data_IF_894206772915
#
_entry.id   IF_894206772915
#
_cell.length_a   1.000
_cell.length_b   1.000
_cell.length_c   1.000
_cell.angle_alpha   90.00
_cell.angle_beta   90.00
_cell.angle_gamma   90.00
#
_symmetry.space_group_name_H-M   'P 1'
#
loop_
_entity.id
_entity.type
_entity.pdbx_description
1 polymer ?
#
# COMPACT_ATOMS: atom_id res chain seq x y z
N UNK A 1 -31.16 112.17 10.08
CA UNK A 1 -29.89 112.16 10.62
C UNK A 1 -28.64 112.51 10.00
N UNK A 2 -28.26 113.73 10.11
CA UNK A 2 -27.31 114.59 9.41
C UNK A 2 -25.56 114.06 9.58
N UNK A 3 -24.72 113.59 8.39
CA UNK A 3 -23.96 113.11 8.10
C UNK A 3 -22.73 113.48 8.71
N UNK A 4 -23.15 114.46 9.30
CA UNK A 4 -21.86 114.86 10.53
C UNK A 4 -21.90 114.34 11.66
N UNK A 5 -22.99 113.86 12.06
CA UNK A 5 -22.95 113.51 13.32
C UNK A 5 -22.62 112.02 13.28
N UNK A 6 -22.62 111.29 12.25
CA UNK A 6 -22.06 109.96 11.42
C UNK A 6 -20.26 109.52 11.57
N UNK A 7 -19.84 110.87 11.33
CA UNK A 7 -18.22 111.29 11.10
C UNK A 7 -17.79 111.43 12.19
N UNK A 8 -18.65 111.86 13.35
CA UNK A 8 -17.70 112.84 14.58
C UNK A 8 -17.84 111.11 15.25
N UNK A 9 -18.85 110.49 15.12
CA UNK A 9 -18.94 108.94 16.20
C UNK A 9 -17.69 107.94 15.58
N UNK A 10 -17.42 107.80 14.42
CA UNK A 10 -16.86 107.04 13.24
C UNK A 10 -15.04 107.27 14.05
N UNK A 11 -14.35 108.86 14.34
CA UNK A 11 -13.78 109.21 14.62
C UNK A 11 -13.37 108.93 16.13
N UNK A 12 -14.81 109.00 16.89
CA UNK A 12 -14.73 108.78 18.69
C UNK A 12 -14.67 107.21 18.51
N UNK A 13 -14.80 106.17 17.65
CA UNK A 13 -14.68 104.68 18.16
C UNK A 13 -13.89 104.40 17.01
N UNK A 14 -13.09 104.21 16.92
CA UNK A 14 -11.88 103.93 15.02
C UNK A 14 -11.87 102.71 15.47
N UNK A 15 -11.59 101.87 17.10
CA UNK A 15 -11.66 100.14 16.86
C UNK A 15 -12.73 99.72 16.58
N UNK A 16 -13.72 99.89 16.93
CA UNK A 16 -15.11 99.64 16.55
C UNK A 16 -15.38 99.73 15.27
N UNK A 17 -15.24 100.80 14.13
CA UNK A 17 -15.05 100.75 13.04
C UNK A 17 -13.89 99.47 12.15
N UNK A 18 -12.80 99.56 12.76
CA UNK A 18 -11.92 98.87 12.57
C UNK A 18 -12.60 97.24 12.35
N UNK A 19 -12.86 96.88 13.61
CA UNK A 19 -13.23 95.74 14.11
C UNK A 19 -14.43 95.45 13.21
N UNK A 20 -15.60 96.31 12.98
CA UNK A 20 -16.95 96.08 12.17
C UNK A 20 -16.59 95.74 10.35
N UNK A 21 -15.47 96.41 10.44
CA UNK A 21 -14.90 96.22 8.98
C UNK A 21 -14.09 94.72 8.67
N UNK A 22 -13.38 94.33 9.84
CA UNK A 22 -12.64 93.27 10.02
C UNK A 22 -13.98 91.77 10.09
N UNK A 23 -14.80 92.20 10.63
CA UNK A 23 -16.29 91.54 10.55
C UNK A 23 -17.09 90.90 9.29
N UNK A 24 -16.85 92.14 8.64
CA UNK A 24 -17.49 91.98 7.18
C UNK A 24 -16.35 91.47 6.19
N UNK A 25 -15.11 91.80 6.38
CA UNK A 25 -14.39 91.09 5.66
C UNK A 25 -14.03 89.81 6.05
N UNK A 26 -13.90 89.11 7.28
CA UNK A 26 -14.14 87.87 7.40
C UNK A 26 -15.26 86.76 7.05
N UNK A 27 -16.53 87.73 7.38
CA UNK A 27 -17.72 87.04 7.07
C UNK A 27 -17.28 86.77 5.03
N UNK A 28 -16.93 87.29 4.51
CA UNK A 28 -16.93 87.88 3.04
C UNK A 28 -15.41 86.51 2.66
N UNK A 29 -14.61 86.79 3.24
CA UNK A 29 -13.05 85.62 2.88
C UNK A 29 -13.53 84.40 3.56
N UNK A 30 -14.46 83.94 4.79
CA UNK A 30 -14.50 83.06 5.19
C UNK A 30 -14.79 81.86 4.27
N UNK A 31 -16.32 82.18 3.61
CA UNK A 31 -17.04 81.32 2.54
C UNK A 31 -15.99 80.46 1.56
N UNK A 32 -15.32 81.87 1.08
CA UNK A 32 -14.19 81.23 -0.58
C UNK A 32 -13.08 80.22 0.47
N UNK A 33 -12.75 80.91 1.61
CA UNK A 33 -11.33 80.22 2.04
C UNK A 33 -12.00 78.44 2.30
N UNK A 34 -13.27 78.28 2.83
CA UNK A 34 -14.39 77.16 2.88
C UNK A 34 -14.15 76.46 1.97
N UNK A 35 -14.47 77.35 0.43
CA UNK A 35 -14.85 76.77 -0.94
C UNK A 35 -13.58 76.60 -1.20
N UNK A 36 -12.11 76.91 -0.83
CA UNK A 36 -11.39 76.12 -1.28
C UNK A 36 -10.10 74.80 -0.81
N UNK A 37 -10.91 74.99 0.69
CA UNK A 37 -10.16 73.91 1.38
C UNK A 37 -11.13 72.80 1.59
N UNK A 38 -12.85 72.66 1.09
CA UNK A 38 -13.73 71.94 0.75
C UNK A 38 -13.21 71.51 -0.66
N UNK A 39 -12.78 71.87 -1.94
CA UNK A 39 -12.32 71.41 -3.06
C UNK A 39 -10.95 70.91 -3.19
N UNK A 40 -9.92 71.55 -2.73
CA UNK A 40 -8.80 70.37 -1.70
C UNK A 40 -9.04 69.11 -1.70
N UNK A 41 -9.75 69.11 -0.14
CA UNK A 41 -10.65 68.05 0.01
C UNK A 41 -11.42 67.34 -0.58
N UNK A 42 -11.88 67.06 -1.43
CA UNK A 42 -12.78 66.68 -2.12
C UNK A 42 -11.73 66.34 -3.41
N UNK A 43 -11.01 66.95 -3.63
CA UNK A 43 -10.09 66.70 -4.83
C UNK A 43 -8.59 65.60 -4.29
N UNK A 44 -8.00 65.19 -3.08
CA UNK A 44 -7.97 64.59 -2.16
C UNK A 44 -8.16 63.39 -1.92
N UNK A 45 -9.60 63.62 -1.38
CA UNK A 45 -10.51 62.33 -1.57
C UNK A 45 -10.60 61.20 -2.84
N UNK A 46 -10.76 62.37 -3.98
CA UNK A 46 -11.23 62.09 -5.07
C UNK A 46 -9.82 61.01 -5.52
N UNK A 47 -8.78 61.49 -6.15
CA UNK A 47 -7.61 61.16 -5.91
C UNK A 47 -7.30 60.17 -4.80
N UNK A 48 -7.96 59.95 -3.92
CA UNK A 48 -7.52 58.60 -3.15
C UNK A 48 -8.21 57.39 -3.72
N UNK A 49 -9.59 57.62 -3.75
CA UNK A 49 -10.54 56.65 -4.44
C UNK A 49 -10.14 56.45 -5.91
N UNK A 50 -9.46 57.29 -6.99
CA UNK A 50 -9.21 56.94 -7.54
C UNK A 50 -7.92 55.58 -7.50
N UNK A 51 -6.83 55.85 -7.05
CA UNK A 51 -5.86 54.67 -6.38
C UNK A 51 -6.17 54.02 -5.50
N UNK A 52 -7.50 53.89 -4.90
CA UNK A 52 -8.16 52.76 -4.60
C UNK A 52 -8.84 51.87 -5.88
N UNK A 53 -9.57 52.57 -6.59
CA UNK A 53 -10.24 51.96 -7.61
C UNK A 53 -8.70 50.92 -8.61
N UNK A 54 -7.58 51.85 -8.84
CA UNK A 54 -7.15 50.84 -9.41
C UNK A 54 -6.60 50.72 -8.83
N UNK A 55 -5.91 50.17 -7.64
CA UNK A 55 -5.41 48.98 -6.75
C UNK A 55 -6.22 47.51 -6.66
N UNK A 56 -7.84 48.74 -6.47
CA UNK A 56 -8.84 46.96 -7.33
C UNK A 56 -8.74 46.46 -8.53
N UNK A 57 -8.46 47.18 -9.38
CA UNK A 57 -8.07 46.90 -10.76
C UNK A 57 -6.77 45.72 -11.20
N UNK A 58 -5.68 46.33 -10.52
CA UNK A 58 -4.69 45.44 -10.39
C UNK A 58 -4.85 44.09 -9.15
N UNK A 59 -6.04 43.72 -8.85
CA UNK A 59 -6.24 42.48 -8.07
C UNK A 59 -5.97 41.07 -9.57
N UNK A 60 -4.99 40.57 -9.44
CA UNK A 60 -5.13 39.33 -10.07
C UNK A 60 -5.47 37.98 -9.39
N UNK A 61 -5.29 36.61 -10.03
CA UNK A 61 -6.20 35.45 -9.61
C UNK A 61 -4.88 34.65 -9.62
N UNK A 62 -4.41 34.25 -7.92
CA UNK A 62 -3.08 33.66 -7.86
C UNK A 62 -2.90 32.11 -7.09
N UNK A 63 -2.90 31.27 -8.12
CA UNK A 63 -2.72 30.07 -7.13
C UNK A 63 -1.85 29.99 -6.16
N UNK A 64 -2.29 30.21 -4.49
CA UNK A 64 -1.76 29.98 -3.47
C UNK A 64 -0.89 28.49 -3.08
N UNK A 65 0.39 28.08 -3.29
CA UNK A 65 0.86 26.69 -2.86
C UNK A 65 0.11 26.64 -1.16
N UNK A 66 -0.33 25.65 -1.31
CA UNK A 66 -1.06 24.69 0.48
C UNK A 66 -2.41 25.55 0.77
N UNK A 67 -3.23 26.07 -0.10
CA UNK A 67 -4.61 26.97 -0.43
C UNK A 67 -5.75 26.01 -1.50
N UNK A 68 -6.53 25.46 -1.03
CA UNK A 68 -7.66 25.21 -2.05
C UNK A 68 -8.14 26.49 -2.36
N UNK A 69 -8.03 26.57 -4.00
CA UNK A 69 -8.74 27.67 -5.04
C UNK A 69 -7.65 28.91 -4.99
N UNK A 70 -8.15 29.60 -5.65
CA UNK A 70 -7.44 30.88 -6.20
C UNK A 70 -7.82 31.84 -5.90
N UNK A 71 -6.86 32.31 -5.32
CA UNK A 71 -6.75 33.66 -4.24
C UNK A 71 -6.45 35.15 -5.14
N UNK A 72 -8.00 35.82 -4.75
CA UNK A 72 -7.65 37.23 -5.60
C UNK A 72 -7.08 38.36 -4.70
N UNK A 73 -5.61 38.42 -5.03
CA UNK A 73 -4.66 39.33 -4.35
C UNK A 73 -4.09 40.25 -5.16
N UNK A 74 -3.20 41.47 -4.15
CA UNK A 74 -2.48 42.10 -5.05
C UNK A 74 -1.21 41.67 -5.33
N UNK A 75 -0.51 41.67 -6.06
CA UNK A 75 0.94 41.30 -6.22
C UNK A 75 1.69 43.00 -5.98
N UNK A 76 2.37 42.65 -4.78
CA UNK A 76 3.09 43.40 -4.35
C UNK A 76 4.68 42.89 -3.80
N UNK A 77 5.82 44.30 -4.37
CA UNK A 77 7.23 43.20 -3.40
C UNK A 77 6.99 42.17 -2.28
N UNK A 78 6.37 42.81 -1.35
CA UNK A 78 6.42 41.78 -0.32
C UNK A 78 5.61 40.68 -0.40
N UNK A 79 5.12 40.85 -1.19
CA UNK A 79 3.88 39.56 -1.43
C UNK A 79 4.76 38.97 -2.79
N UNK A 80 5.54 38.65 -3.55
CA UNK A 80 6.47 37.90 -4.05
C UNK A 80 7.72 37.55 -3.44
N UNK A 81 8.64 38.20 -2.77
CA UNK A 81 9.22 37.99 -1.26
C UNK A 81 8.94 36.63 -0.58
N UNK A 82 7.73 36.54 0.15
CA UNK A 82 6.89 36.03 1.31
C UNK A 82 7.03 34.53 0.16
N UNK A 83 6.56 35.02 -1.17
CA UNK A 83 5.80 33.49 -1.89
C UNK A 83 7.04 32.28 -2.18
N UNK A 84 8.30 33.56 -2.75
CA UNK A 84 9.48 32.88 -2.94
C UNK A 84 9.80 32.04 -1.77
N UNK A 85 9.73 32.45 -0.46
CA UNK A 85 10.52 31.90 1.36
C UNK A 85 9.57 30.70 1.30
N UNK A 86 7.99 31.17 1.02
CA UNK A 86 7.03 29.80 1.43
C UNK A 86 7.71 28.53 0.15
N UNK A 87 7.10 28.82 -0.95
CA UNK A 87 8.09 27.87 -1.79
C UNK A 87 9.35 27.35 -2.07
N UNK A 88 9.81 28.11 -1.76
CA UNK A 88 11.46 27.64 -1.18
C UNK A 88 11.29 26.60 -0.04
N UNK A 89 10.85 26.63 1.10
CA UNK A 89 10.20 25.87 2.10
C UNK A 89 9.49 24.76 1.72
N UNK A 90 8.34 25.09 1.41
CA UNK A 90 7.41 23.87 0.74
C UNK A 90 8.46 22.76 -0.06
N UNK A 91 9.60 23.71 -1.33
CA UNK A 91 10.22 22.67 -1.71
C UNK A 91 10.96 21.94 -0.81
N UNK A 92 11.26 22.45 -0.08
CA UNK A 92 12.79 21.46 0.51
C UNK A 92 12.27 20.61 1.32
N UNK A 93 10.54 20.46 2.11
CA UNK A 93 9.84 19.60 3.08
C UNK A 93 10.02 18.81 1.97
N UNK A 94 9.16 18.95 0.58
CA UNK A 94 8.26 17.99 0.01
C UNK A 94 9.57 17.42 -1.07
N UNK A 95 11.21 17.52 -0.98
CA UNK A 95 11.63 16.68 -1.38
C UNK A 95 12.84 16.06 -0.22
N UNK A 96 12.85 16.62 1.12
CA UNK A 96 12.90 15.70 1.95
C UNK A 96 12.17 14.98 2.41
N UNK A 97 10.53 15.29 2.06
CA UNK A 97 9.82 13.79 2.39
C UNK A 97 9.85 12.77 1.02
N UNK A 98 10.24 13.48 -0.16
CA UNK A 98 10.48 12.29 -1.07
C UNK A 98 11.93 11.39 -0.87
N UNK A 99 12.81 12.00 -0.01
CA UNK A 99 13.95 11.31 0.42
C UNK A 99 13.55 10.46 1.02
N UNK A 100 12.43 10.75 2.09
CA UNK A 100 12.28 9.89 3.21
C UNK A 100 11.89 8.87 3.08
N UNK A 101 10.67 9.03 2.00
CA UNK A 101 9.59 7.91 1.59
C UNK A 101 10.68 7.35 0.21
N UNK A 102 11.30 7.84 -0.23
CA UNK A 102 12.26 6.56 -0.61
C UNK A 102 12.91 6.03 -0.04
N UNK A 103 14.01 6.01 1.03
CA UNK A 103 14.53 5.58 1.97
C UNK A 103 13.79 4.22 2.42
N UNK A 104 11.98 4.73 3.07
CA UNK A 104 11.71 4.09 3.91
C UNK A 104 10.78 2.84 2.67
N UNK A 105 10.75 3.08 1.84
CA UNK A 105 10.45 2.70 0.45
C UNK A 105 11.18 1.16 -0.04
N UNK A 106 12.50 1.69 -0.05
CA UNK A 106 13.78 0.49 -0.68
C UNK A 106 14.24 -0.08 0.29
N UNK A 107 14.35 0.62 1.85
CA UNK A 107 14.83 0.04 2.84
C UNK A 107 16.49 -0.07 2.45
N UNK A 108 16.95 -1.76 2.91
CA UNK A 108 17.87 -2.28 2.65
C UNK A 108 17.73 -3.21 1.81
N UNK A 109 16.55 -3.21 0.75
CA UNK A 109 16.42 -4.37 -0.23
C UNK A 109 17.60 -4.29 -1.55
N UNK A 110 17.56 -5.28 -1.72
CA UNK A 110 18.16 -5.45 -3.16
C UNK A 110 18.00 -6.44 -3.77
N UNK A 111 18.25 -6.59 -4.89
CA UNK A 111 18.07 -7.93 -6.03
C UNK A 111 18.86 -9.09 -5.54
N UNK A 112 18.30 -10.04 -5.88
CA UNK A 112 19.00 -11.53 -5.92
C UNK A 112 20.08 -11.72 -7.08
N UNK A 113 21.37 -12.03 -7.11
CA UNK A 113 22.03 -12.01 -8.27
C UNK A 113 22.44 -10.48 -8.91
N UNK A 114 22.46 -9.49 -7.97
CA UNK A 114 22.59 -8.33 -8.52
C UNK A 114 23.92 -7.53 -9.68
N UNK A 115 24.78 -8.38 -9.51
CA UNK A 115 26.06 -7.94 -10.71
C UNK A 115 25.41 -8.39 -12.07
N UNK A 116 24.22 -9.10 -11.84
CA UNK A 116 23.68 -10.01 -13.67
C UNK A 116 22.79 -9.65 -13.81
N UNK A 117 21.71 -9.61 -12.75
CA UNK A 117 20.24 -9.13 -13.14
C UNK A 117 20.26 -7.37 -12.91
N UNK A 118 19.74 -6.66 -13.95
CA UNK A 118 18.63 -7.00 -15.04
C UNK A 118 19.30 -7.35 -16.04
N UNK A 119 20.34 -7.32 -16.46
CA UNK A 119 21.02 -7.32 -18.03
C UNK A 119 22.22 -8.67 -17.50
N UNK A 120 21.64 -9.75 -17.95
CA UNK A 120 22.76 -10.91 -17.85
C UNK A 120 23.55 -10.96 -19.30
N UNK A 121 24.33 -11.28 -19.14
CA UNK A 121 25.24 -11.94 -20.20
C UNK A 121 24.92 -13.21 -20.79
N UNK A 122 24.48 -12.85 -22.49
CA UNK A 122 23.67 -14.14 -22.86
C UNK A 122 23.68 -15.52 -22.35
N UNK A 123 25.14 -15.70 -22.08
CA UNK A 123 25.50 -17.26 -21.92
C UNK A 123 25.06 -17.21 -20.68
N UNK A 124 24.39 -16.42 -19.41
CA UNK A 124 24.07 -16.98 -18.30
C UNK A 124 22.61 -16.95 -18.45
N UNK A 125 21.81 -16.75 -19.27
CA UNK A 125 20.15 -16.47 -19.55
C UNK A 125 19.74 -18.02 -19.16
N UNK A 126 20.68 -18.90 -19.51
CA UNK A 126 20.69 -20.68 -19.08
C UNK A 126 20.28 -20.98 -18.04
N UNK A 127 21.30 -20.33 -17.21
CA UNK A 127 21.71 -21.06 -15.67
C UNK A 127 20.97 -20.10 -14.63
N UNK A 128 21.00 -18.70 -15.27
CA UNK A 128 20.55 -17.75 -13.92
C UNK A 128 19.10 -18.40 -13.31
N UNK A 129 17.93 -18.69 -14.29
CA UNK A 129 17.16 -18.62 -13.51
C UNK A 129 17.53 -19.79 -12.69
N UNK A 130 17.55 -21.19 -12.57
CA UNK A 130 18.04 -22.11 -11.35
C UNK A 130 19.00 -21.49 -10.08
N UNK A 131 20.02 -20.43 -10.29
CA UNK A 131 20.57 -19.57 -9.46
C UNK A 131 19.89 -18.82 -8.51
N UNK A 132 19.16 -17.84 -9.57
CA UNK A 132 17.68 -17.04 -8.86
C UNK A 132 17.45 -17.60 -8.23
N UNK A 133 16.45 -19.05 -8.30
CA UNK A 133 15.64 -19.54 -7.33
C UNK A 133 16.07 -20.00 -6.23
N UNK A 134 17.44 -20.97 -6.33
CA UNK A 134 18.35 -20.99 -4.90
C UNK A 134 18.71 -19.71 -3.97
N UNK A 135 19.03 -18.61 -4.24
CA UNK A 135 19.48 -17.45 -3.59
C UNK A 135 17.76 -17.02 -3.53
N UNK A 136 16.61 -16.50 -3.88
CA UNK A 136 15.51 -16.45 -3.58
C UNK A 136 15.06 -17.54 -2.58
N UNK A 137 15.13 -18.72 -2.74
CA UNK A 137 15.00 -19.88 -1.42
C UNK A 137 15.69 -19.56 -0.68
N UNK A 138 16.74 -19.49 -0.49
CA UNK A 138 17.75 -19.34 0.79
C UNK A 138 17.42 -17.82 1.65
N UNK A 139 16.71 -17.01 1.03
CA UNK A 139 16.30 -15.82 1.20
C UNK A 139 15.13 -15.68 2.11
N UNK A 140 14.08 -16.79 1.29
CA UNK A 140 13.03 -17.09 2.34
C UNK A 140 13.52 -18.02 3.71
N UNK A 141 14.17 -18.65 3.73
CA UNK A 141 14.70 -19.84 4.73
C UNK A 141 15.32 -18.62 5.80
N UNK A 142 15.82 -17.47 5.57
CA UNK A 142 16.72 -16.74 6.03
C UNK A 142 15.81 -15.89 6.90
N UNK A 143 14.42 -15.11 6.60
CA UNK A 143 13.47 -14.58 6.30
C UNK A 143 13.08 -15.69 7.39
N UNK A 144 12.52 -16.61 7.43
CA UNK A 144 11.45 -17.23 8.07
C UNK A 144 12.43 -18.08 9.32
N UNK A 145 13.90 -18.11 9.38
CA UNK A 145 14.77 -18.04 10.65
C UNK A 145 14.37 -16.89 11.51
N UNK A 146 14.83 -15.61 10.80
CA UNK A 146 15.03 -14.30 11.41
C UNK A 146 13.56 -13.84 12.10
N UNK A 147 12.69 -14.35 11.90
CA UNK A 147 11.19 -14.40 12.44
C UNK A 147 10.51 -15.00 13.06
N UNK A 148 11.25 -16.43 13.22
CA UNK A 148 11.57 -17.26 14.28
C UNK A 148 9.94 -18.22 13.85
N UNK A 149 9.49 -18.02 12.30
CA UNK A 149 8.50 -18.64 12.13
C UNK A 149 8.49 -20.58 12.55
N UNK A 150 7.35 -21.22 13.09
CA UNK A 150 7.49 -22.64 12.71
C UNK A 150 6.19 -23.50 12.34
N UNK A 151 6.40 -24.72 12.21
CA UNK A 151 5.11 -25.31 11.78
C UNK A 151 4.71 -26.45 13.22
N UNK A 152 3.48 -26.52 13.47
CA UNK A 152 2.57 -27.12 14.66
C UNK A 152 4.13 -28.81 14.70
N UNK A 153 3.52 -29.15 15.87
CA UNK A 153 4.34 -30.66 16.07
C UNK A 153 4.28 -31.61 15.23
N UNK A 154 5.28 -32.51 14.81
CA UNK A 154 5.43 -33.07 13.70
C UNK A 154 4.63 -34.18 13.99
N UNK A 155 3.82 -34.68 13.12
CA UNK A 155 3.22 -35.69 13.58
C UNK A 155 3.14 -37.32 13.98
N UNK A 156 4.29 -37.37 13.42
CA UNK A 156 5.06 -38.68 13.58
C UNK A 156 5.69 -38.88 14.88
N UNK A 157 6.34 -37.61 14.74
CA UNK A 157 7.26 -37.78 16.39
C UNK A 157 6.28 -37.33 17.33
N UNK A 158 5.07 -37.04 17.26
CA UNK A 158 4.32 -37.46 18.47
C UNK A 158 3.32 -38.57 18.38
N UNK A 159 2.85 -39.22 17.40
CA UNK A 159 2.44 -40.64 17.79
C UNK A 159 3.21 -41.69 18.20
N UNK A 160 4.86 -41.28 17.54
CA UNK A 160 5.93 -41.81 18.34
C UNK A 160 6.12 -41.95 19.90
N UNK A 161 5.71 -40.93 20.58
CA UNK A 161 5.73 -40.41 21.78
C UNK A 161 4.34 -40.90 22.62
N UNK A 162 3.09 -41.19 21.97
CA UNK A 162 2.25 -41.53 22.08
C UNK A 162 1.76 -43.08 22.23
N UNK A 163 2.88 -43.67 20.97
CA UNK A 163 3.37 -44.95 21.31
C UNK A 163 3.86 -45.92 22.57
N UNK A 164 5.20 -44.74 22.97
CA UNK A 164 6.11 -45.01 24.04
C UNK A 164 5.18 -44.93 25.30
N UNK A 165 4.33 -43.71 25.58
CA UNK A 165 3.60 -43.62 26.89
C UNK A 165 2.31 -44.40 26.93
N UNK A 166 1.99 -45.25 26.38
CA UNK A 166 1.00 -46.33 26.10
C UNK A 166 1.85 -47.62 26.82
N UNK A 167 2.97 -48.15 26.26
CA UNK A 167 3.62 -48.75 26.50
C UNK A 167 4.22 -48.93 27.85
N UNK A 168 4.86 -47.68 28.51
CA UNK A 168 5.05 -47.75 29.83
C UNK A 168 3.57 -47.45 31.12
N UNK A 169 2.70 -47.05 30.16
CA UNK A 169 1.13 -47.32 31.34
C UNK A 169 1.01 -48.78 31.50
N UNK A 170 1.07 -49.82 30.02
CA UNK A 170 0.36 -51.26 30.12
C UNK A 170 1.30 -52.01 30.94
N UNK A 171 3.29 -51.67 31.25
CA UNK A 171 4.26 -52.15 31.94
C UNK A 171 3.64 -51.73 32.69
N UNK A 172 3.31 -51.04 33.43
CA UNK A 172 2.46 -50.09 34.92
C UNK A 172 1.69 -50.60 35.88
N UNK A 173 0.65 -51.44 34.71
CA UNK A 173 -0.43 -52.07 35.52
C UNK A 173 0.20 -53.83 34.75
N UNK A 174 0.81 -53.77 34.80
CA UNK A 174 1.39 -55.41 34.66
C UNK A 174 0.79 -55.99 33.61
N UNK A 175 0.58 -55.07 32.60
CA UNK A 175 -0.53 -55.88 31.30
C UNK A 175 0.77 -55.96 30.04
N UNK A 176 -0.10 -56.62 28.69
CA UNK A 176 1.26 -56.30 28.09
C UNK A 176 0.22 -55.61 26.58
N UNK A 177 0.81 -55.08 25.73
CA UNK A 177 -0.09 -53.53 24.69
C UNK A 177 -1.08 -54.56 23.83
N UNK A 178 -1.86 -53.66 24.12
CA UNK A 178 -3.59 -54.74 23.47
C UNK A 178 -4.20 -55.47 24.36
N UNK A 179 -3.77 -55.81 25.90
CA UNK A 179 -5.16 -56.36 27.06
C UNK A 179 -5.75 -55.36 26.99
N UNK A 180 -7.38 -56.14 27.70
CA UNK A 180 -8.36 -55.33 27.77
C UNK A 180 -8.22 -54.70 28.90
N UNK A 181 -8.28 -53.30 28.88
CA UNK A 181 -8.55 -52.46 29.99
C UNK A 181 -9.91 -52.14 30.80
N UNK A 182 -9.96 -52.45 31.73
CA UNK A 182 -10.99 -51.47 32.27
C UNK A 182 -11.53 -50.09 32.18
N UNK A 183 -12.57 -49.82 32.67
CA UNK A 183 -12.99 -48.26 32.54
C UNK A 183 -12.09 -47.18 32.86
N UNK A 184 -11.60 -47.59 34.29
CA UNK A 184 -11.13 -46.94 34.91
C UNK A 184 -9.78 -46.63 34.65
N UNK A 185 -8.95 -47.66 33.88
CA UNK A 185 -7.70 -47.93 32.87
C UNK A 185 -7.62 -46.91 31.58
N UNK A 186 -9.01 -47.27 30.66
CA UNK A 186 -9.40 -47.23 29.48
C UNK A 186 -9.19 -45.23 30.37
N UNK A 187 -9.70 -44.48 31.03
CA UNK A 187 -10.06 -43.29 31.42
C UNK A 187 -8.27 -42.85 31.54
N UNK A 188 -7.76 -43.50 32.14
CA UNK A 188 -6.15 -42.90 32.69
C UNK A 188 -5.35 -42.67 31.85
N UNK A 189 -5.52 -44.22 30.68
CA UNK A 189 -4.76 -44.07 29.72
C UNK A 189 -5.24 -43.02 29.03
N UNK A 190 -6.18 -42.74 28.49
CA UNK A 190 -6.74 -41.20 27.32
C UNK A 190 -6.25 -40.36 28.24
N UNK A 191 -6.30 -39.85 29.51
CA UNK A 191 -5.85 -38.68 30.13
C UNK A 191 -4.07 -38.35 29.86
N UNK A 192 -3.11 -39.36 30.20
CA UNK A 192 -2.20 -39.86 29.83
C UNK A 192 -1.81 -39.41 28.68
N UNK A 193 -2.24 -39.99 27.77
CA UNK A 193 -1.78 -39.66 26.11
C UNK A 193 -2.47 -38.21 25.83
N UNK A 194 -3.59 -37.77 26.15
CA UNK A 194 -3.79 -36.63 26.11
C UNK A 194 -2.61 -35.16 26.71
N UNK A 195 -2.36 -35.73 27.64
CA UNK A 195 -1.07 -34.97 28.38
C UNK A 195 -0.15 -35.11 27.79
N UNK A 196 0.19 -36.43 27.24
CA UNK A 196 1.18 -36.00 26.35
C UNK A 196 1.50 -35.47 25.05
N UNK A 197 0.54 -35.43 24.46
CA UNK A 197 -0.16 -34.58 23.42
C UNK A 197 -0.17 -33.51 23.65
N UNK A 198 -0.89 -33.01 24.63
CA UNK A 198 -0.67 -31.20 24.79
C UNK A 198 0.44 -30.73 25.47
N UNK A 199 1.40 -31.57 25.64
CA UNK A 199 2.66 -31.44 26.10
C UNK A 199 3.51 -30.83 25.04
N UNK A 200 3.49 -32.02 23.69
CA UNK A 200 4.31 -31.97 23.01
C UNK A 200 3.58 -30.53 21.70
N UNK A 201 2.66 -30.34 21.80
CA UNK A 201 1.72 -28.97 20.87
C UNK A 201 2.53 -27.59 21.87
N UNK A 202 2.48 -27.70 22.92
CA UNK A 202 2.70 -26.72 24.09
C UNK A 202 4.55 -25.99 23.70
N UNK A 203 5.39 -27.83 24.14
CA UNK A 203 6.91 -27.04 23.19
C UNK A 203 7.07 -26.75 21.92
N UNK A 204 6.29 -27.49 20.92
CA UNK A 204 6.16 -27.12 19.69
C UNK A 204 6.00 -25.13 19.15
N UNK A 205 4.68 -24.72 19.79
CA UNK A 205 4.15 -23.55 20.20
C UNK A 205 5.28 -22.56 20.82
N UNK A 206 5.79 -23.47 22.08
CA UNK A 206 6.62 -22.31 22.81
C UNK A 206 7.56 -21.74 22.30
N UNK A 207 8.35 -22.32 21.30
CA UNK A 207 9.68 -22.14 20.69
C UNK A 207 9.60 -21.60 19.56
N UNK A 208 8.35 -20.88 18.65
CA UNK A 208 7.84 -20.41 17.51
C UNK A 208 7.19 -19.11 17.92
N UNK A 209 7.40 -17.66 17.04
CA UNK A 209 7.03 -16.43 17.12
C UNK A 209 5.28 -16.57 16.69
N UNK A 210 5.08 -17.02 14.91
CA UNK A 210 3.55 -18.07 14.87
C UNK A 210 4.06 -18.66 13.89
N UNK A 211 2.67 -19.49 13.73
CA UNK A 211 2.55 -20.80 12.68
C UNK A 211 2.98 -19.79 10.94
N UNK A 212 3.65 -20.89 10.44
CA UNK A 212 3.82 -20.40 8.90
C UNK A 212 4.07 -21.59 8.32
N UNK A 213 3.29 -22.26 7.42
CA UNK A 213 3.62 -23.18 6.07
C UNK A 213 3.67 -22.61 5.12
N UNK A 214 5.08 -23.04 4.69
CA UNK A 214 5.85 -22.48 3.35
C UNK A 214 5.24 -22.77 2.37
N UNK A 215 4.75 -24.24 2.06
CA UNK A 215 3.94 -25.01 1.24
C UNK A 215 2.57 -23.43 0.90
N UNK A 216 2.06 -22.76 2.03
CA UNK A 216 0.75 -21.88 2.07
C UNK A 216 1.23 -20.38 1.36
N UNK A 217 2.32 -19.90 1.20
CA UNK A 217 2.84 -18.81 0.67
C UNK A 217 2.79 -18.84 -1.35
N UNK A 218 2.40 -19.93 -1.51
CA UNK A 218 2.20 -20.21 -3.36
C UNK A 218 3.74 -19.65 -3.86
N UNK A 219 4.97 -20.02 -3.54
CA UNK A 219 6.08 -19.48 -3.21
C UNK A 219 6.74 -20.22 -4.96
N UNK A 220 7.28 -19.03 -6.03
CA UNK A 220 7.82 -19.36 -6.91
C UNK A 220 8.58 -20.90 -7.21
N UNK A 221 7.57 -21.72 -7.81
CA UNK A 221 8.65 -22.64 -8.43
C UNK A 221 9.44 -22.90 -9.12
N UNK A 222 10.25 -24.21 -9.83
CA UNK A 222 11.67 -23.84 -10.54
C UNK A 222 11.76 -25.58 -11.03
N UNK A 223 11.85 -25.70 -12.45
CA UNK A 223 11.94 -27.07 -13.22
C UNK A 223 12.96 -26.92 -14.66
N UNK A 224 14.21 -27.68 -14.23
CA UNK A 224 15.00 -27.58 -15.73
C UNK A 224 14.15 -28.04 -16.54
N UNK A 225 13.38 -28.25 -17.44
CA UNK A 225 12.61 -28.08 -18.18
C UNK A 225 11.67 -27.68 -18.86
N UNK A 226 11.88 -26.28 -17.92
CA UNK A 226 11.07 -24.81 -17.97
C UNK A 226 11.58 -23.77 -18.77
N UNK A 227 11.41 -22.87 -19.97
CA UNK A 227 12.14 -21.45 -19.96
C UNK A 227 11.55 -20.46 -18.84
N UNK A 228 12.15 -19.61 -18.31
CA UNK A 228 12.15 -18.83 -17.45
C UNK A 228 12.57 -17.08 -18.00
N UNK A 229 11.74 -16.25 -17.99
CA UNK A 229 11.97 -14.90 -19.08
C UNK A 229 12.59 -13.63 -17.67
N UNK A 230 13.32 -12.85 -18.02
CA UNK A 230 13.93 -11.77 -17.14
C UNK A 230 12.48 -11.34 -15.83
N UNK A 231 11.81 -11.15 -16.99
CA UNK A 231 10.34 -10.70 -16.29
C UNK A 231 9.71 -11.25 -15.61
N UNK A 232 9.74 -12.69 -14.95
CA UNK A 232 8.59 -13.98 -14.60
C UNK A 232 10.00 -13.46 -13.32
N UNK A 233 11.41 -13.61 -13.44
CA UNK A 233 12.12 -13.29 -12.40
C UNK A 233 11.65 -12.37 -11.54
N UNK A 234 12.39 -11.21 -12.35
CA UNK A 234 11.58 -9.97 -11.92
C UNK A 234 10.30 -10.14 -10.70
N UNK A 235 9.16 -11.08 -11.53
CA UNK A 235 8.16 -10.98 -10.27
C UNK A 235 8.19 -11.53 -8.98
N UNK A 236 9.46 -12.42 -9.28
CA UNK A 236 9.53 -13.73 -8.05
C UNK A 236 10.43 -12.77 -7.17
N UNK A 237 11.14 -11.71 -7.75
CA UNK A 237 11.67 -10.87 -6.84
C UNK A 237 11.16 -9.68 -5.73
N UNK A 238 9.46 -9.30 -6.79
CA UNK A 238 8.89 -8.62 -6.17
C UNK A 238 7.91 -9.39 -4.85
N UNK A 239 7.51 -10.56 -5.37
CA UNK A 239 6.67 -11.45 -4.42
C UNK A 239 7.61 -11.86 -3.21
N UNK A 240 8.75 -11.58 -3.19
CA UNK A 240 9.73 -11.93 -1.78
C UNK A 240 9.71 -10.22 -1.27
N UNK A 241 9.56 -9.38 -2.01
CA UNK A 241 9.69 -8.44 -1.51
C UNK A 241 8.55 -7.48 -0.87
N UNK A 242 7.42 -8.32 -1.03
CA UNK A 242 6.31 -8.32 -0.60
C UNK A 242 5.88 -9.02 0.76
N UNK A 243 6.29 -10.30 0.29
CA UNK A 243 5.73 -11.14 1.30
C UNK A 243 6.73 -11.14 2.76
N UNK A 244 8.26 -10.45 2.47
CA UNK A 244 9.04 -10.04 3.33
C UNK A 244 8.72 -8.76 4.36
N UNK A 245 7.35 -7.81 3.93
CA UNK A 245 7.23 -7.24 4.68
C UNK A 245 6.37 -7.69 5.27
N UNK A 246 5.00 -8.40 4.81
CA UNK A 246 3.94 -8.74 5.55
C UNK A 246 4.69 -9.60 6.36
N UNK A 247 5.42 -10.41 6.07
CA UNK A 247 6.13 -11.12 7.58
C UNK A 247 6.67 -10.49 8.61
N UNK A 248 7.43 -9.63 7.97
CA UNK A 248 8.14 -8.19 9.07
C UNK A 248 7.56 -7.85 9.95
N UNK A 249 6.59 -7.63 9.25
CA UNK A 249 4.70 -6.87 10.22
C UNK A 249 4.47 -7.24 11.13
N UNK A 250 3.88 -8.66 10.69
CA UNK A 250 3.07 -10.00 11.70
C UNK A 250 4.66 -9.76 12.73
N UNK A 251 5.32 -9.79 12.48
CA UNK A 251 6.78 -10.41 13.32
C UNK A 251 6.73 -9.35 14.93
N UNK A 252 6.51 -8.09 14.00
CA UNK A 252 6.49 -6.47 15.02
C UNK A 252 5.58 -6.48 15.64
N UNK A 253 4.27 -6.89 14.95
CA UNK A 253 2.91 -7.13 15.71
C UNK A 253 3.22 -8.21 17.26
N UNK A 254 3.76 -8.87 17.21
CA UNK A 254 4.30 -10.07 17.68
C UNK A 254 5.41 -9.66 18.90
N UNK A 255 6.10 -8.65 18.86
CA UNK A 255 7.47 -8.42 19.42
C UNK A 255 7.50 -8.34 21.00
N UNK A 256 5.88 -8.17 21.51
CA UNK A 256 6.04 -8.25 22.71
C UNK A 256 5.46 -9.66 23.66
N UNK A 257 4.95 -10.56 22.45
CA UNK A 257 5.34 -12.12 23.26
C UNK A 257 6.49 -12.92 23.10
N UNK A 258 6.34 -13.35 24.00
CA UNK A 258 7.64 -14.61 24.06
C UNK A 258 7.48 -15.58 22.80
N UNK A 259 6.16 -16.17 22.58
CA UNK A 259 5.96 -17.31 21.83
C UNK A 259 4.25 -17.31 21.72
N UNK A 260 4.05 -18.22 20.09
CA UNK A 260 2.86 -18.01 19.46
C UNK A 260 1.72 -18.29 20.54
N UNK A 261 1.91 -18.96 21.61
CA UNK A 261 0.56 -18.92 22.56
C UNK A 261 0.23 -17.91 23.60
N UNK A 262 0.91 -16.50 23.46
CA UNK A 262 0.84 -15.14 24.33
C UNK A 262 0.71 -13.63 22.57
N UNK A 263 1.13 -14.67 21.44
CA UNK A 263 1.08 -13.47 20.37
C UNK A 263 -0.18 -13.05 20.16
N UNK A 264 -0.41 -12.01 19.69
CA UNK A 264 -1.58 -11.82 18.47
C UNK A 264 -1.83 -11.88 17.32
N UNK A 265 -0.56 -12.29 16.50
CA UNK A 265 -0.87 -13.38 15.27
C UNK A 265 -0.48 -14.73 16.04
N UNK A 266 -0.94 -15.68 15.63
CA UNK A 266 -0.86 -16.90 15.36
C UNK A 266 -0.76 -18.09 14.56
N UNK A 267 -1.58 -17.76 13.55
CA UNK A 267 -0.75 -18.51 12.55
C UNK A 267 -1.32 -17.58 10.73
N UNK A 268 -0.84 -18.08 9.89
CA UNK A 268 -0.54 -17.14 8.33
C UNK A 268 -1.40 -18.42 7.82
N UNK A 269 -2.52 -18.53 7.24
CA UNK A 269 -2.93 -19.59 6.05
C UNK A 269 -2.95 -19.06 4.83
N UNK A 270 -2.41 -17.79 4.33
CA UNK A 270 -2.25 -17.80 2.69
C UNK A 270 -1.87 -16.01 3.01
N UNK A 271 -0.82 -15.96 1.83
CA UNK A 271 -0.60 -14.63 1.55
C UNK A 271 -0.78 -14.79 -0.73
N UNK A 272 -1.93 -14.37 -1.04
CA UNK A 272 -2.06 -13.95 -2.14
C UNK A 272 -1.66 -12.79 -2.44
N UNK A 273 -0.73 -12.60 -3.91
CA UNK A 273 -0.46 -11.30 -4.06
C UNK A 273 -0.94 -10.89 -6.04
N UNK A 274 -1.27 -9.39 -5.65
CA UNK A 274 -1.69 -9.59 -7.28
C UNK A 274 -1.32 -7.85 -7.47
N UNK A 275 -1.11 -7.89 -9.11
CA UNK A 275 -0.67 -6.29 -9.27
C UNK A 275 0.66 -6.07 -9.61
N UNK A 276 0.88 -7.17 -9.64
CA UNK A 276 2.75 -6.93 -10.31
C UNK A 276 2.94 -5.85 -11.37
N UNK A 277 4.05 -5.46 -11.40
CA UNK A 277 4.37 -4.99 -12.67
C UNK A 277 4.66 -6.00 -13.90
N UNK A 278 3.56 -6.44 -14.49
CA UNK A 278 3.84 -7.36 -15.43
C UNK A 278 4.06 -7.03 -16.86
N UNK A 279 4.96 -7.16 -17.36
CA UNK A 279 4.99 -7.60 -19.12
C UNK A 279 3.65 -8.88 -19.22
N UNK A 280 2.79 -8.59 -20.18
CA UNK A 280 1.82 -9.31 -20.68
C UNK A 280 2.32 -11.09 -20.81
N UNK A 281 2.61 -11.79 -19.49
CA UNK A 281 2.84 -13.37 -19.77
C UNK A 281 2.64 -13.96 -20.79
N UNK A 282 3.44 -14.19 -21.79
CA UNK A 282 3.26 -15.08 -22.44
C UNK A 282 2.48 -16.58 -22.31
N UNK A 283 1.30 -16.76 -22.47
CA UNK A 283 0.52 -17.66 -22.03
C UNK A 283 1.69 -19.21 -21.47
N UNK A 284 1.90 -19.21 -20.46
CA UNK A 284 1.76 -21.08 -19.99
C UNK A 284 0.40 -21.37 -20.27
N UNK A 285 0.52 -22.62 -21.39
CA UNK A 285 -0.83 -23.20 -21.55
C UNK A 285 -0.93 -24.28 -20.55
N UNK A 286 -1.60 -23.89 -19.26
CA UNK A 286 -2.14 -24.47 -18.70
C UNK A 286 -2.68 -26.05 -19.08
N UNK A 287 -1.89 -26.63 -18.95
CA UNK A 287 -2.09 -27.96 -19.42
C UNK A 287 -3.37 -28.69 -18.66
N UNK A 288 -4.76 -28.63 -19.74
CA UNK A 288 -6.43 -28.77 -19.31
C UNK A 288 -5.89 -30.57 -18.92
N UNK A 289 -6.31 -30.84 -17.76
CA UNK A 289 -6.41 -31.97 -17.58
C UNK A 289 -7.75 -32.82 -18.01
N UNK A 290 -7.39 -32.92 -19.28
CA UNK A 290 -8.62 -34.13 -20.35
C UNK A 290 -8.18 -35.05 -19.77
N UNK A 291 -8.42 -36.07 -18.83
CA UNK A 291 -8.69 -37.47 -18.80
C UNK A 291 -8.65 -38.11 -19.90
N UNK A 292 -7.60 -38.76 -20.41
CA UNK A 292 -7.37 -39.63 -21.34
C UNK A 292 -7.84 -41.04 -20.74
N UNK A 293 -9.15 -41.15 -21.16
CA UNK A 293 -9.49 -42.59 -21.06
C UNK A 293 -9.08 -43.33 -21.80
N UNK A 294 -8.56 -44.19 -21.83
CA UNK A 294 -7.95 -45.36 -22.60
C UNK A 294 -9.35 -46.85 -23.11
N UNK A 295 -9.57 -45.97 -24.69
CA UNK A 295 -10.54 -46.80 -25.37
C UNK A 295 -10.15 -47.77 -26.00
N UNK A 296 -9.54 -48.70 -25.43
CA UNK A 296 -8.83 -50.45 -26.19
C UNK A 296 -10.67 -51.02 -27.12
N UNK A 297 -10.25 -50.79 -28.08
CA UNK A 297 -10.67 -52.21 -29.24
C UNK A 297 -11.98 -52.68 -28.66
N UNK A 298 -13.00 -52.60 -29.49
CA UNK A 298 -14.51 -53.63 -29.06
C UNK A 298 -15.54 -53.84 -30.33
N UNK A 299 -15.22 -54.38 -30.91
CA UNK A 299 -15.97 -54.95 -32.41
C UNK A 299 -17.50 -54.49 -32.26
N UNK A 300 -17.89 -53.88 -33.23
CA UNK A 300 -19.43 -53.70 -33.67
C UNK A 300 -20.16 -54.97 -33.44
N UNK A 301 -21.58 -55.14 -33.22
CA UNK A 301 -22.23 -55.94 -33.45
C UNK A 301 -24.19 -55.35 -33.06
N UNK A 302 -24.73 -55.03 -33.98
CA UNK A 302 -26.10 -54.29 -34.16
C UNK A 302 -27.44 -54.98 -33.13
N UNK A 303 -28.21 -54.47 -32.48
CA UNK A 303 -29.73 -54.71 -31.94
C UNK A 303 -29.73 -53.91 -30.96
N UNK A 304 -31.46 -53.53 -30.88
CA UNK A 304 -32.12 -53.18 -29.74
C UNK A 304 -33.34 -51.70 -29.78
N UNK A 305 -34.00 -52.07 -29.99
CA UNK A 305 -35.08 -51.33 -30.01
C UNK A 305 -35.64 -50.84 -28.37
N UNK A 306 -36.44 -49.63 -28.18
CA UNK A 306 -36.97 -49.31 -26.86
C UNK A 306 -36.62 -47.70 -26.28
N UNK A 307 -37.02 -46.92 -26.12
CA UNK A 307 -38.63 -46.28 -26.16
C UNK A 307 -38.99 -45.52 -25.25
N UNK A 308 -40.15 -44.48 -25.26
CA UNK A 308 -40.50 -44.11 -24.47
C UNK A 308 -40.36 -42.86 -23.37
N UNK A 309 -41.13 -41.55 -23.23
CA UNK A 309 -41.32 -40.92 -21.94
C UNK A 309 -39.95 -40.35 -21.80
N UNK A 310 -40.54 -38.80 -21.54
CA UNK A 310 -41.66 -38.34 -20.55
C UNK A 310 -41.04 -37.00 -20.06
N UNK A 311 -41.64 -35.77 -20.37
CA UNK A 311 -42.00 -35.23 -18.87
C UNK A 311 -40.75 -34.52 -17.98
N UNK A 312 -39.99 -33.54 -17.86
CA UNK A 312 -39.57 -33.49 -17.13
C UNK A 312 -39.02 -31.32 -17.17
N UNK A 313 -39.73 -30.58 -17.03
CA UNK A 313 -39.18 -29.05 -17.33
C UNK A 313 -37.78 -28.83 -15.85
N UNK A 314 -36.97 -28.47 -16.48
CA UNK A 314 -36.37 -28.05 -15.52
C UNK A 314 -35.99 -26.38 -15.90
N UNK A 315 -36.23 -25.42 -15.20
CA UNK A 315 -36.20 -24.14 -15.39
C UNK A 315 -34.92 -23.73 -14.70
N UNK A 316 -33.83 -23.57 -15.56
CA UNK A 316 -32.42 -23.50 -15.47
C UNK A 316 -32.41 -21.87 -15.16
N UNK A 317 -32.59 -21.48 -14.51
CA UNK A 317 -32.17 -19.82 -14.09
C UNK A 317 -30.66 -19.57 -13.65
N UNK A 318 -29.97 -19.76 -14.79
CA UNK A 318 -28.54 -19.59 -13.80
C UNK A 318 -28.30 -18.04 -14.17
N UNK A 319 -28.24 -17.51 -13.21
CA UNK A 319 -27.78 -15.49 -13.24
C UNK A 319 -26.51 -15.75 -13.02
N UNK A 320 -26.19 -14.61 -13.57
CA UNK A 320 -24.82 -14.14 -14.23
C UNK A 320 -23.61 -14.57 -13.16
N UNK A 321 -22.41 -14.61 -13.38
CA UNK A 321 -21.16 -14.10 -13.38
C UNK A 321 -20.20 -14.06 -14.17
N UNK A 322 -19.88 -13.17 -15.00
CA UNK A 322 -19.08 -12.57 -16.04
C UNK A 322 -18.33 -11.58 -15.11
N UNK A 323 -17.28 -12.37 -14.94
CA UNK A 323 -16.24 -11.77 -14.05
C UNK A 323 -15.67 -10.65 -14.99
N UNK A 324 -15.23 -9.27 -14.42
CA UNK A 324 -14.36 -8.70 -15.18
C UNK A 324 -12.78 -9.06 -15.44
N UNK A 325 -12.51 -9.69 -16.54
CA UNK A 325 -11.03 -9.44 -16.91
C UNK A 325 -9.97 -8.14 -16.37
N UNK A 326 -9.70 -8.35 -14.90
CA UNK A 326 -9.00 -7.16 -14.41
C UNK A 326 -7.59 -7.20 -15.37
N UNK A 327 -7.72 -6.26 -16.39
CA UNK A 327 -6.49 -6.03 -17.27
C UNK A 327 -6.38 -5.01 -16.46
N UNK A 328 -5.02 -4.73 -16.18
CA UNK A 328 -3.93 -3.33 -15.42
C UNK A 328 -4.50 -2.88 -16.59
N UNK A 329 -4.86 -1.26 -16.22
CA UNK A 329 -4.42 -0.42 -17.80
C UNK A 329 -3.15 -0.07 -17.77
N UNK A 330 -2.23 -0.32 -18.33
CA UNK A 330 -0.67 0.14 -18.38
C UNK A 330 -0.42 1.34 -18.03
N UNK A 331 0.48 1.52 -17.47
CA UNK A 331 0.60 3.68 -17.12
C UNK A 331 0.86 3.86 -18.81
N UNK A 332 1.15 5.36 -19.29
CA UNK A 332 1.01 5.79 -20.32
C UNK A 332 2.95 6.04 -20.02
N UNK A 333 3.47 6.01 -21.02
CA UNK A 333 5.06 5.28 -21.38
C UNK A 333 6.00 6.80 -21.02
N UNK A 334 5.72 7.46 -19.75
CA UNK A 334 6.37 8.66 -19.98
C UNK A 334 7.42 8.16 -17.99
N UNK A 335 8.57 8.61 -18.21
CA UNK A 335 9.69 8.10 -16.98
C UNK A 335 8.76 9.11 -15.40
N UNK A 336 9.22 8.47 -14.43
CA UNK A 336 8.41 9.17 -13.30
C UNK A 336 8.90 10.57 -13.37
N UNK A 337 7.80 11.08 -13.09
CA UNK A 337 7.28 12.68 -13.18
C UNK A 337 6.76 12.65 -11.79
N UNK A 338 7.76 13.40 -10.58
CA UNK A 338 6.68 13.49 -9.62
C UNK A 338 5.78 15.16 -9.56
N UNK A 339 6.29 15.61 -10.55
CA UNK A 339 5.39 17.17 -10.49
C UNK A 339 3.87 17.23 -11.16
N UNK A 340 4.00 15.64 -11.92
CA UNK A 340 2.47 15.37 -12.41
C UNK A 340 1.39 14.61 -11.53
N UNK A 341 0.56 15.27 -11.07
CA UNK A 341 -0.31 14.79 -10.36
C UNK A 341 -0.91 13.18 -10.95
N UNK A 342 -1.01 12.47 -10.13
CA UNK A 342 -1.40 11.28 -10.46
C UNK A 342 -3.00 10.77 -10.44
N UNK A 343 -4.08 10.90 -10.79
CA UNK A 343 -4.92 10.69 -11.27
C UNK A 343 -5.54 9.15 -10.38
N UNK A 344 -6.41 9.92 -9.10
CA UNK A 344 -7.22 8.73 -8.75
C UNK A 344 -8.36 8.25 -9.06
N UNK A 345 -8.83 6.90 -9.05
CA UNK A 345 -9.82 6.02 -9.41
C UNK A 345 -10.28 5.27 -8.35
N UNK A 346 -11.39 5.67 -7.78
CA UNK A 346 -12.51 5.75 -6.66
C UNK A 346 -13.57 4.29 -7.22
N UNK A 347 -13.11 3.86 -8.60
CA UNK A 347 -13.38 2.47 -8.51
C UNK A 347 -13.33 0.88 -8.54
N UNK A 348 -11.58 1.88 -8.17
CA UNK A 348 -11.07 0.19 -8.34
C UNK A 348 -10.83 0.19 -6.75
N UNK A 349 -10.68 1.11 -5.83
CA UNK A 349 -10.48 1.34 -4.52
C UNK A 349 -10.77 2.13 -3.91
N UNK A 350 -10.81 2.17 -2.64
CA UNK A 350 -11.55 3.59 -1.83
C UNK A 350 -10.38 4.58 -1.82
N UNK A 351 -9.45 4.03 -2.01
CA UNK A 351 -8.02 4.50 -1.92
C UNK A 351 -7.81 5.30 -3.33
N UNK A 352 -9.03 5.09 -4.37
CA UNK A 352 -8.19 5.74 -5.36
C UNK A 352 -6.48 5.32 -6.44
N UNK A 353 -6.35 4.83 -5.98
CA UNK A 353 -5.20 4.33 -6.21
C UNK A 353 -4.84 3.51 -6.90
N UNK A 354 -4.25 3.72 -8.16
CA UNK A 354 -3.64 2.81 -9.16
C UNK A 354 -2.11 2.96 -9.94
N UNK A 355 -1.28 1.64 -10.22
CA UNK A 355 -0.18 1.72 -10.84
C UNK A 355 -0.38 2.71 -12.17
N UNK A 356 0.99 3.44 -11.87
CA UNK A 356 1.25 5.11 -12.65
C UNK A 356 2.33 5.06 -12.82
N UNK A 357 2.73 5.95 -13.52
CA UNK A 357 4.76 6.44 -13.60
C UNK A 357 5.18 6.73 -12.49
N UNK A 358 4.72 7.13 -11.20
CA UNK A 358 5.36 7.26 -10.42
C UNK A 358 5.55 6.17 -9.49
N UNK A 359 4.80 5.17 -9.30
CA UNK A 359 4.62 3.77 -7.88
C UNK A 359 3.80 3.15 -8.79
N UNK A 360 4.06 1.95 -8.45
CA UNK A 360 3.26 0.24 -8.57
C UNK A 360 2.32 0.46 -6.95
N UNK A 361 1.18 -0.20 -7.56
CA UNK A 361 0.12 -0.37 -6.13
C UNK A 361 0.26 -2.23 -5.94
N UNK A 362 0.04 -2.72 -5.33
CA UNK A 362 0.28 -4.17 -5.09
C UNK A 362 -0.80 -4.61 -4.22
N UNK A 363 -1.54 -5.37 -4.50
CA UNK A 363 -2.98 -5.78 -3.80
C UNK A 363 -2.48 -7.22 -3.00
N UNK A 364 -2.91 -7.23 -2.20
CA UNK A 364 -2.56 -8.47 -1.07
C UNK A 364 -3.79 -9.38 -0.51
N UNK A 365 -3.73 -9.92 -0.28
CA UNK A 365 -4.88 -10.63 0.07
C UNK A 365 -4.34 -11.80 1.22
N UNK A 366 -4.56 -11.85 2.74
CA UNK A 366 -4.00 -12.45 3.84
C UNK A 366 -4.98 -13.26 4.78
N UNK A 367 -4.69 -13.94 4.75
CA UNK A 367 -5.47 -15.20 5.81
C UNK A 367 -4.77 -15.02 7.16
N UNK A 368 -5.43 -14.78 8.08
CA UNK A 368 -4.55 -14.76 9.58
C UNK A 368 -5.33 -15.89 10.84
N UNK A 369 -5.02 -16.24 11.64
CA UNK A 369 -5.64 -16.82 12.54
C UNK A 369 -5.16 -15.57 13.94
N UNK A 370 -5.68 -14.99 14.68
CA UNK A 370 -4.92 -13.86 15.68
C UNK A 370 -6.31 -14.35 16.72
N UNK A 371 -5.69 -13.43 17.80
CA UNK A 371 -6.09 -13.32 19.08
C UNK A 371 -7.08 -12.18 18.97
N UNK A 372 -7.87 -12.63 19.39
CA UNK A 372 -9.42 -11.63 18.99
C UNK A 372 -9.83 -10.13 19.72
N UNK A 373 -8.28 -10.29 20.79
CA UNK A 373 -8.25 -8.49 21.29
C UNK A 373 -6.74 -7.82 20.73
N UNK A 374 -6.47 -8.47 20.47
CA UNK A 374 -5.08 -8.16 19.96
C UNK A 374 -4.99 -7.65 18.28
N UNK A 375 -5.91 -7.99 17.55
CA UNK A 375 -6.46 -7.56 15.89
C UNK A 375 -5.46 -6.36 15.70
N UNK A 376 -6.24 -5.12 16.67
CA UNK A 376 -6.04 -3.35 16.48
C UNK A 376 -4.26 -3.51 16.24
N UNK A 377 -3.70 -4.47 16.95
CA UNK A 377 -2.39 -4.36 17.13
C UNK A 377 -1.46 -4.79 15.97
N UNK A 378 -2.32 -6.12 15.11
CA UNK A 378 -1.86 -6.31 13.63
C UNK A 378 -1.74 -5.55 12.82
N UNK A 379 -3.15 -4.75 12.94
CA UNK A 379 -3.79 -3.98 11.64
C UNK A 379 -2.35 -2.89 11.88
N UNK A 380 -2.08 -1.70 12.95
CA UNK A 380 -1.37 -1.40 12.85
C UNK A 380 0.03 -1.27 12.71
N UNK A 381 0.56 -2.67 12.84
CA UNK A 381 2.30 -3.21 12.69
C UNK A 381 2.20 -3.13 11.18
N UNK A 382 1.15 -3.49 10.61
CA UNK A 382 0.90 -3.32 9.41
C UNK A 382 1.14 -2.36 8.49
N UNK A 383 0.01 -0.98 8.75
CA UNK A 383 0.16 0.01 8.14
C UNK A 383 1.36 0.93 8.56
N UNK A 384 2.32 0.72 9.38
CA UNK A 384 3.21 0.89 9.76
C UNK A 384 4.49 0.30 8.78
N UNK A 385 4.18 -0.58 8.23
CA UNK A 385 5.60 -1.26 7.26
C UNK A 385 4.80 -0.69 5.51
N UNK A 386 6.12 -0.43 5.06
CA UNK A 386 6.05 0.03 4.03
C UNK A 386 4.96 0.49 2.91
N UNK A 387 4.69 1.56 3.37
CA UNK A 387 3.15 2.28 2.98
C UNK A 387 1.56 1.10 2.72
N UNK A 388 1.86 0.23 3.55
CA UNK A 388 0.39 -0.89 3.43
C UNK A 388 -0.40 0.01 3.92
N UNK A 389 -1.86 -0.15 3.07
CA UNK A 389 -2.74 0.19 3.60
C UNK A 389 -3.98 -0.91 3.44
N UNK A 390 -4.78 -0.74 5.15
CA UNK A 390 -5.37 -1.69 4.86
C UNK A 390 -6.85 -1.61 4.35
N UNK A 391 -6.94 -2.20 3.35
CA UNK A 391 -8.83 -2.16 2.50
C UNK A 391 -9.56 -2.70 2.98
N UNK A 392 -10.19 -3.70 3.47
CA UNK A 392 -11.24 -4.44 3.83
C UNK A 392 -10.46 -5.14 4.54
N UNK A 393 -11.40 -6.03 5.77
CA UNK A 393 -11.02 -6.86 7.47
C UNK A 393 -12.67 -7.30 7.32
N UNK A 394 -12.47 -8.89 7.55
CA UNK A 394 -13.03 -9.77 7.45
C UNK A 394 -13.08 -11.10 8.61
N UNK A 395 -14.25 -11.15 9.73
CA UNK A 395 -13.49 -11.94 10.85
C UNK A 395 -14.73 -12.77 10.88
N UNK A 396 -13.96 -13.90 11.56
CA UNK A 396 -14.85 -14.97 11.77
C UNK A 396 -14.27 -15.71 12.89
N UNK A 397 -15.23 -16.22 14.24
CA UNK A 397 -14.56 -17.39 14.94
C UNK A 397 -13.58 -18.57 14.45
N UNK A 398 -12.81 -18.85 14.88
CA UNK A 398 -11.23 -19.78 15.06
C UNK A 398 -11.72 -20.95 15.29
N UNK A 399 -11.68 -21.88 14.73
CA UNK A 399 -12.42 -23.22 15.28
C UNK A 399 -10.70 -23.76 15.98
N UNK A 400 -10.34 -23.59 17.30
CA UNK A 400 -9.28 -23.72 18.01
C UNK A 400 -9.42 -25.46 18.42
N UNK A 401 -10.76 -26.21 18.18
CA UNK A 401 -10.17 -27.59 18.21
C UNK A 401 -10.13 -28.11 17.36
N UNK A 402 -10.78 -28.22 16.24
CA UNK A 402 -10.22 -28.66 14.65
C UNK A 402 -8.62 -28.45 14.79
N UNK A 403 -8.19 -26.97 15.00
CA UNK A 403 -6.78 -26.74 14.61
C UNK A 403 -5.96 -27.19 15.56
N UNK A 404 -6.43 -27.51 17.18
CA UNK A 404 -5.69 -28.69 18.05
C UNK A 404 -5.54 -29.63 17.01
N UNK A 405 -6.33 -30.20 16.58
CA UNK A 405 -5.82 -31.65 15.83
C UNK A 405 -5.29 -31.84 14.87
N UNK A 406 -5.12 -30.32 14.11
CA UNK A 406 -3.76 -30.56 13.10
C UNK A 406 -2.31 -30.07 14.02
N UNK A 407 -2.78 -29.94 15.19
CA UNK A 407 -1.34 -29.59 16.26
C UNK A 407 -1.61 -28.72 16.40
N UNK A 408 -2.23 -27.17 15.82
CA UNK A 408 -2.05 -25.89 16.16
C UNK A 408 -2.66 -25.93 17.62
N UNK A 409 -1.51 -24.99 18.77
CA UNK A 409 -1.62 -24.65 19.72
C UNK A 409 -1.62 -23.54 19.85
N UNK A 410 -3.26 -22.00 20.40
CA UNK A 410 -2.66 -20.84 20.39
C UNK A 410 -2.88 -20.05 21.18
N UNK A 411 -3.08 -20.74 22.52
CA UNK A 411 -2.78 -20.27 24.22
C UNK A 411 -4.65 -20.24 24.69
N UNK A 412 -5.07 -19.65 25.63
CA UNK A 412 -6.15 -19.88 26.39
C UNK A 412 -7.32 -18.48 25.66
N UNK A 413 -6.68 -18.17 25.28
CA UNK A 413 -7.57 -16.78 24.55
C UNK A 413 -8.02 -16.74 23.39
N UNK A 414 -9.17 -16.21 23.56
CA UNK A 414 -10.37 -16.32 21.80
C UNK A 414 -9.74 -15.86 20.78
N UNK A 415 -9.56 -16.83 19.78
CA UNK A 415 -8.90 -16.34 18.13
C UNK A 415 -9.89 -16.47 17.30
N UNK A 416 -9.56 -15.62 15.96
CA UNK A 416 -10.55 -15.37 15.08
C UNK A 416 -9.42 -15.69 14.07
N UNK A 417 -10.17 -15.91 13.28
CA UNK A 417 -9.79 -16.21 11.87
C UNK A 417 -10.09 -14.63 11.01
N UNK A 418 -9.09 -14.49 10.29
CA UNK A 418 -9.23 -12.98 10.31
C UNK A 418 -8.93 -12.68 8.17
N UNK A 419 -9.55 -12.52 7.73
CA UNK A 419 -9.24 -12.04 6.10
C UNK A 419 -9.21 -10.51 6.08
N UNK A 420 -7.74 -10.52 5.41
CA UNK A 420 -7.25 -9.00 5.05
C UNK A 420 -6.81 -8.57 3.59
N UNK A 421 -7.99 -7.95 3.29
CA UNK A 421 -7.59 -7.17 2.10
C UNK A 421 -6.30 -5.87 2.27
N UNK A 422 -5.50 -6.29 1.45
CA UNK A 422 -3.85 -4.75 1.93
C UNK A 422 -3.96 -4.20 0.31
N UNK A 423 -3.52 -2.93 0.50
CA UNK A 423 -2.55 -2.12 -0.72
C UNK A 423 -1.39 -1.96 -0.41
N UNK A 424 -0.37 -2.20 -1.09
CA UNK A 424 1.00 -1.53 -0.63
C UNK A 424 1.52 -0.86 -1.61
N UNK A 425 2.38 0.28 -1.46
CA UNK A 425 2.76 1.22 -2.70
C UNK A 425 4.35 1.10 -2.78
N UNK A 426 4.69 0.84 -4.26
CA UNK A 426 6.04 0.73 -4.15
C UNK A 426 6.96 1.77 -5.26
N UNK A 427 7.36 2.82 -4.88
CA UNK A 427 7.86 3.71 -5.58
C UNK A 427 8.71 3.36 -6.68
N UNK A 428 8.22 3.83 -8.28
CA UNK A 428 8.85 3.28 -9.58
C UNK A 428 10.54 3.66 -9.38
N UNK A 429 10.81 5.27 -9.02
CA UNK A 429 12.29 5.50 -8.70
C UNK A 429 13.33 4.15 -8.48
N UNK A 430 13.46 3.83 -7.79
CA UNK A 430 14.61 2.69 -7.42
C UNK A 430 13.83 0.91 -7.76
N UNK A 431 12.61 1.12 -8.35
CA UNK A 431 12.17 -0.47 -8.66
C UNK A 431 12.71 -0.61 -9.92
N UNK A 432 12.79 0.12 -11.15
CA UNK A 432 12.69 0.72 -12.33
C UNK A 432 14.41 0.37 -12.33
N UNK A 433 15.68 0.23 -11.50
CA UNK A 433 16.94 0.17 -11.45
C UNK A 433 17.24 -0.91 -11.55
N UNK A 434 15.84 -2.42 -11.17
CA UNK A 434 16.26 -3.59 -11.18
C UNK A 434 15.13 -4.12 -12.28
N UNK A 435 14.75 -3.42 -13.13
CA UNK A 435 13.57 -3.91 -13.91
C UNK A 435 13.79 -4.44 -15.55
N UNK A 436 13.67 -5.33 -15.76
CA UNK A 436 14.65 -6.13 -16.78
C UNK A 436 13.96 -5.14 -18.18
N UNK A 437 14.40 -5.04 -19.08
CA UNK A 437 14.36 -4.46 -20.82
C UNK A 437 12.17 -4.74 -21.26
N UNK A 438 12.04 -6.03 -21.10
CA UNK A 438 10.81 -7.02 -21.53
C UNK A 438 9.87 -5.90 -20.58
N UNK A 439 10.19 -5.75 -19.49
CA UNK A 439 9.30 -4.98 -18.68
C UNK A 439 9.15 -3.62 -18.61
N UNK A 440 9.94 -3.25 -18.85
CA UNK A 440 10.14 -1.55 -18.85
C UNK A 440 9.17 -1.05 -20.42
N UNK A 441 9.59 -2.15 -21.33
CA UNK A 441 8.70 -1.58 -22.73
C UNK A 441 7.22 -1.85 -22.55
N UNK A 442 6.62 -3.15 -21.79
CA UNK A 442 5.49 -3.44 -21.26
C UNK A 442 4.64 -2.47 -20.42
N UNK A 443 5.39 -1.46 -19.76
CA UNK A 443 5.03 -0.47 -18.97
C UNK A 443 5.39 0.86 -19.53
N UNK A 444 5.76 0.85 -21.02
CA UNK A 444 6.12 2.22 -21.46
C UNK A 444 7.35 2.91 -21.53
N UNK A 445 7.78 2.17 -20.70
CA UNK A 445 9.06 3.46 -20.15
C UNK A 445 10.33 3.31 -20.98
N UNK A 446 10.96 4.06 -21.60
CA UNK A 446 11.58 4.18 -22.74
C UNK A 446 12.91 3.59 -22.58
N UNK A 447 13.21 2.81 -22.94
CA UNK A 447 14.47 2.14 -22.55
C UNK A 447 15.89 2.54 -23.57
N UNK A 448 16.87 2.92 -22.69
CA UNK A 448 18.19 3.04 -22.93
C UNK A 448 18.49 2.50 -24.04
N UNK A 449 18.68 3.18 -25.18
CA UNK A 449 19.74 2.27 -26.51
C UNK A 449 20.81 2.00 -26.07
N UNK A 450 21.35 0.85 -25.22
CA UNK A 450 22.70 0.57 -25.38
C UNK A 450 23.38 1.04 -26.93
N UNK A 451 24.61 2.04 -26.57
CA UNK A 451 25.17 2.23 -27.90
C UNK A 451 25.98 1.31 -28.62
N UNK A 452 25.78 1.17 -29.77
CA UNK A 452 26.12 -0.07 -30.83
C UNK A 452 27.86 -0.06 -30.48
N UNK A 453 28.35 -1.17 -30.06
CA UNK A 453 29.85 -1.26 -29.89
C UNK A 453 30.36 -1.22 -31.70
N UNK A 454 29.73 -1.36 -32.41
CA UNK A 454 30.22 -1.04 -33.93
C UNK A 454 30.32 0.27 -34.46
N UNK A 455 28.93 1.18 -33.74
CA UNK A 455 29.42 2.47 -34.21
C UNK A 455 30.52 3.05 -33.97
N UNK A 456 31.90 2.64 -33.51
CA UNK A 456 33.04 3.86 -33.35
C UNK A 456 34.03 3.40 -34.53
N UNK A 457 33.96 2.34 -35.42
CA UNK A 457 34.49 1.56 -36.67
C UNK A 457 33.98 2.23 -37.81
N UNK A 458 33.50 3.57 -38.06
CA UNK A 458 32.93 4.07 -39.13
C UNK A 458 33.24 5.61 -39.65
N UNK A 459 33.80 6.60 -38.62
CA UNK A 459 34.37 8.02 -38.50
C UNK A 459 35.73 8.45 -39.19
N UNK A 460 36.76 7.38 -39.00
CA UNK A 460 37.92 7.54 -39.62
C UNK A 460 38.13 6.71 -41.00
N UNK A 461 38.06 7.46 -42.20
CA UNK A 461 38.06 6.74 -43.34
C UNK A 461 38.07 7.99 -44.41
#
# INVERSE_FOLDING_TARGET
MTMNKILDWVKSNPLIVVFAVLMIAALITMPMLAGKMNAAVKKDTADKARKITEIKGLKTTIEVPGVEGSQSGLINKKFIDRYKVVTEVTKKDAEQVHAEALAFNRKKRGVFLSREFPNPAPERLIVMPADFHDELMDGYAELFERINIGQPADAAGVAEKLVQERRRFYSSIGKEDGDKLNDEETTELARRLTAVRLTAYTDAASKISFYLNPADLNLPGYAENESYSLSLLYNWQWQYWVISDVLNALAEANRKSTNVLQAPVKRVQYIDISGFPAAAASSIPTGGFQGSGGGARGSGGPGGFGGGGGGGGSMNAGGGRSGPGEGAGAPSGQAPNPKVPTPLDYNVSFTGRKTNPLYDVVRIDLGLVVSATDLPLVLDALAKENFITVLDVRLQPADQYNDLKLGYRYGGGAVSFVHITLESIWLREWTMEFMPEETKIALGIPVQKKPDPNAMSNEDG
#
